data_IF_363062584322
#
_entry.id   IF_363062584322
#
_cell.length_a   1.000
_cell.length_b   1.000
_cell.length_c   1.000
_cell.angle_alpha   90.00
_cell.angle_beta   90.00
_cell.angle_gamma   90.00
#
_symmetry.space_group_name_H-M   'P 1'
#
loop_
_entity.id
_entity.type
_entity.pdbx_description
1 polymer ?
#
# COMPACT_ATOMS: atom_id res chain seq x y z
N UNK A 1 -15.71 -11.85 8.65
CA UNK A 1 -14.62 -13.06 9.09
C UNK A 1 -14.80 -12.71 11.15
N UNK A 2 -15.01 -13.88 12.01
CA UNK A 2 -14.98 -13.77 13.06
C UNK A 2 -13.52 -13.86 13.38
N UNK A 3 -12.73 -12.84 14.06
CA UNK A 3 -11.45 -12.31 14.42
C UNK A 3 -10.76 -13.85 15.40
N UNK A 4 -11.46 -14.36 16.21
CA UNK A 4 -11.18 -15.33 17.10
C UNK A 4 -11.37 -16.58 16.64
N UNK A 5 -11.51 -16.84 15.25
CA UNK A 5 -11.21 -18.19 14.45
C UNK A 5 -9.64 -17.84 13.55
N UNK A 6 -8.78 -19.53 13.70
CA UNK A 6 -7.60 -19.69 13.77
C UNK A 6 -7.79 -19.54 11.48
N UNK A 7 -6.77 -19.22 11.07
CA UNK A 7 -6.35 -18.86 10.50
C UNK A 7 -5.10 -19.61 9.69
N UNK A 8 -5.32 -20.28 8.94
CA UNK A 8 -4.53 -20.70 7.98
C UNK A 8 -2.77 -20.20 7.71
N UNK A 9 -3.13 -18.91 7.45
CA UNK A 9 -2.32 -17.79 6.88
C UNK A 9 -1.60 -17.39 8.08
N UNK A 10 -1.72 -17.79 9.03
CA UNK A 10 -1.48 -17.02 10.55
C UNK A 10 -0.34 -18.72 10.70
N UNK A 11 -0.78 -19.42 10.75
CA UNK A 11 -0.20 -21.23 11.30
C UNK A 11 -1.42 -21.35 11.95
N UNK A 12 -2.43 -21.04 12.53
CA UNK A 12 -3.43 -21.50 13.07
C UNK A 12 -3.58 -20.78 14.24
N UNK A 13 -2.85 -19.31 14.40
CA UNK A 13 -3.46 -18.55 15.39
C UNK A 13 -4.72 -17.67 14.64
N UNK A 14 -5.14 -17.14 15.44
CA UNK A 14 -6.44 -15.79 15.48
C UNK A 14 -5.88 -14.77 14.65
N UNK A 15 -6.39 -14.39 13.78
CA UNK A 15 -6.50 -12.58 14.37
C UNK A 15 -6.15 -11.79 15.32
N UNK A 16 -6.76 -11.89 16.19
CA UNK A 16 -6.77 -10.74 17.52
C UNK A 16 -5.79 -11.51 17.99
N UNK A 17 -4.73 -12.71 18.11
CA UNK A 17 -3.85 -13.08 18.72
C UNK A 17 -2.54 -12.16 17.44
N UNK A 18 -2.62 -12.34 16.33
CA UNK A 18 -1.55 -12.25 15.80
C UNK A 18 -1.67 -10.35 15.85
N UNK A 19 -2.78 -9.98 15.75
CA UNK A 19 -2.67 -7.87 16.15
C UNK A 19 -1.67 -7.84 17.58
N UNK A 20 -2.12 -8.72 18.53
CA UNK A 20 -1.53 -8.58 20.13
C UNK A 20 -0.52 -8.74 20.05
N UNK A 21 0.29 -10.15 19.63
CA UNK A 21 1.49 -10.48 19.62
C UNK A 21 2.45 -9.97 18.55
N UNK A 22 2.11 -9.84 17.48
CA UNK A 22 3.30 -10.13 16.16
C UNK A 22 2.85 -8.81 15.50
N UNK A 23 1.88 -8.17 15.45
CA UNK A 23 1.95 -6.81 14.54
C UNK A 23 2.72 -5.95 14.90
N UNK A 24 3.38 -5.65 14.31
CA UNK A 24 4.27 -4.39 14.57
C UNK A 24 5.27 -4.79 16.08
N UNK A 25 5.68 -5.96 16.09
CA UNK A 25 6.22 -6.29 17.48
C UNK A 25 7.17 -7.22 17.03
N UNK A 26 6.83 -8.32 16.27
CA UNK A 26 7.96 -9.28 16.48
C UNK A 26 7.59 -10.57 15.15
N UNK A 27 8.78 -10.88 14.56
CA UNK A 27 8.55 -11.93 13.55
C UNK A 27 7.74 -13.14 13.58
N UNK A 28 7.38 -13.54 12.90
CA UNK A 28 6.60 -14.57 12.65
C UNK A 28 6.52 -15.48 11.08
N UNK A 29 7.31 -16.96 11.65
CA UNK A 29 7.41 -17.75 10.34
C UNK A 29 6.03 -18.65 10.52
N UNK A 30 5.91 -18.60 9.32
CA UNK A 30 4.53 -19.45 8.84
C UNK A 30 4.68 -21.18 7.96
N UNK A 31 4.81 -22.04 8.58
CA UNK A 31 5.51 -23.11 7.41
C UNK A 31 3.99 -23.46 7.11
N UNK A 32 3.77 -23.67 5.21
CA UNK A 32 2.65 -24.08 4.72
C UNK A 32 1.56 -23.03 4.87
N UNK A 33 1.88 -21.85 4.88
CA UNK A 33 0.67 -20.26 5.31
C UNK A 33 -0.41 -20.82 4.16
N UNK A 34 0.16 -20.97 3.13
CA UNK A 34 -0.12 -21.44 1.75
C UNK A 34 -0.23 -22.92 1.40
N UNK A 35 -0.60 -24.06 1.81
CA UNK A 35 -0.27 -25.63 1.50
C UNK A 35 -0.72 -25.50 -0.36
N UNK A 36 0.34 -26.35 -0.61
CA UNK A 36 0.10 -27.38 -1.83
C UNK A 36 0.31 -25.14 -3.24
N UNK A 37 1.23 -24.09 -2.29
CA UNK A 37 0.85 -22.95 -3.16
C UNK A 37 1.58 -23.52 -4.90
N UNK A 38 1.19 -23.23 -5.48
CA UNK A 38 1.41 -23.19 -7.51
C UNK A 38 1.38 -21.07 -7.34
N UNK A 39 2.34 -21.00 -7.84
CA UNK A 39 2.58 -19.53 -8.10
C UNK A 39 1.92 -19.23 -9.51
N UNK A 40 1.24 -18.10 -8.85
CA UNK A 40 -0.26 -17.56 -10.25
C UNK A 40 0.33 -17.53 -11.49
N UNK A 41 2.34 -16.76 -11.45
CA UNK A 41 2.95 -16.35 -12.30
C UNK A 41 4.27 -17.05 -12.33
N UNK A 42 4.80 -17.21 -13.66
CA UNK A 42 6.40 -18.07 -13.47
C UNK A 42 7.36 -16.61 -13.70
N UNK A 43 8.33 -16.99 -13.88
CA UNK A 43 9.83 -16.15 -13.92
C UNK A 43 9.61 -15.58 -15.14
N UNK A 44 9.11 -15.72 -16.88
CA UNK A 44 9.31 -15.80 -17.81
C UNK A 44 7.75 -14.13 -17.84
N UNK A 45 7.01 -14.79 -17.48
CA UNK A 45 5.93 -13.48 -17.25
C UNK A 45 6.29 -12.93 -16.31
N UNK A 46 6.90 -12.95 -15.52
CA UNK A 46 7.48 -11.68 -14.67
C UNK A 46 8.40 -10.66 -15.23
N UNK A 47 9.41 -11.58 -16.19
CA UNK A 47 9.99 -10.66 -16.96
C UNK A 47 9.22 -9.76 -18.03
N UNK A 48 8.75 -10.56 -18.48
CA UNK A 48 7.33 -9.82 -19.24
C UNK A 48 6.71 -8.89 -18.83
N UNK A 49 6.40 -8.89 -17.68
CA UNK A 49 5.77 -7.60 -17.28
C UNK A 49 6.75 -6.80 -16.90
N UNK A 50 7.90 -6.77 -16.85
CA UNK A 50 9.11 -5.85 -16.07
C UNK A 50 8.98 -5.24 -17.81
N UNK A 51 9.09 -5.31 -19.19
CA UNK A 51 9.16 -4.91 -20.52
C UNK A 51 8.00 -3.63 -20.24
N UNK A 52 6.72 -3.81 -19.94
CA UNK A 52 5.68 -3.23 -20.14
C UNK A 52 6.34 -1.46 -19.51
N UNK A 53 5.78 -0.34 -20.77
CA UNK A 53 6.44 0.95 -20.05
C UNK A 53 5.32 1.37 -18.46
N UNK A 54 4.75 1.13 -18.33
CA UNK A 54 3.55 1.15 -17.06
C UNK A 54 4.22 0.45 -16.04
N UNK A 55 4.56 -0.46 -15.99
CA UNK A 55 5.53 -1.48 -14.97
C UNK A 55 6.80 -0.55 -14.13
N UNK A 56 6.90 -0.36 -12.71
CA UNK A 56 7.67 -0.03 -12.11
C UNK A 56 8.99 -2.04 -11.87
N UNK A 57 9.94 -1.54 -12.29
CA UNK A 57 10.51 -2.82 -12.43
C UNK A 57 11.86 -1.94 -12.44
N UNK A 58 13.04 -3.36 -11.36
CA UNK A 58 14.23 -2.87 -11.20
C UNK A 58 14.70 -4.63 -10.91
N UNK A 59 16.28 -4.28 -11.50
CA UNK A 59 17.01 -5.49 -11.19
C UNK A 59 17.96 -5.13 -10.70
N UNK A 60 18.39 -5.90 -9.43
CA UNK A 60 19.97 -5.26 -8.08
C UNK A 60 20.83 -6.74 -8.70
N UNK A 61 22.02 -6.46 -8.95
CA UNK A 61 23.14 -7.22 -9.63
C UNK A 61 24.30 -6.95 -8.12
N UNK A 62 24.53 -8.17 -7.21
CA UNK A 62 25.66 -7.91 -6.54
C UNK A 62 26.83 -7.65 -7.40
N UNK A 63 27.25 -8.32 -8.05
CA UNK A 63 28.33 -8.39 -9.07
C UNK A 63 27.91 -7.56 -10.50
N UNK A 64 27.74 -6.59 -10.37
CA UNK A 64 27.82 -5.69 -12.27
C UNK A 64 28.59 -4.72 -12.11
N UNK A 65 28.62 -4.11 -13.26
CA UNK A 65 29.70 -3.13 -13.24
C UNK A 65 30.55 -2.03 -12.34
N UNK A 66 29.83 -1.97 -11.01
CA UNK A 66 30.09 -1.63 -9.58
C UNK A 66 29.12 -2.98 -8.73
N UNK A 67 30.05 -3.03 -7.24
CA UNK A 67 29.14 -4.09 -6.22
C UNK A 67 27.80 -3.37 -6.29
N UNK A 68 26.70 -3.98 -6.36
CA UNK A 68 24.91 -3.47 -6.28
C UNK A 68 24.70 -2.89 -6.81
N UNK A 69 24.90 -3.43 -8.17
CA UNK A 69 24.56 -2.27 -9.14
C UNK A 69 23.11 -2.37 -9.45
N UNK A 70 22.46 -1.41 -9.47
CA UNK A 70 20.53 -1.45 -9.54
C UNK A 70 20.77 -0.69 -11.02
N UNK A 71 19.50 -1.80 -12.26
CA UNK A 71 19.11 -1.10 -13.03
C UNK A 71 17.68 -0.80 -13.45
N UNK A 72 17.12 -0.19 -13.61
CA UNK A 72 15.74 0.23 -13.60
C UNK A 72 14.91 0.06 -15.21
N UNK A 73 13.98 -0.33 -14.68
CA UNK A 73 12.96 -0.50 -16.18
C UNK A 73 12.40 0.92 -16.99
N UNK A 74 11.71 0.44 -17.81
CA UNK A 74 11.29 -0.51 -18.61
C UNK A 74 12.58 -1.43 -19.06
N UNK A 75 12.56 -2.84 -19.02
CA UNK A 75 13.69 -3.55 -19.35
C UNK A 75 13.30 -3.86 -21.13
N UNK A 76 14.40 -4.80 -21.49
CA UNK A 76 13.90 -5.62 -22.87
C UNK A 76 14.70 -6.86 -22.93
N UNK A 77 14.12 -7.46 -23.98
CA UNK A 77 14.25 -9.05 -23.68
C UNK A 77 15.97 -9.24 -23.80
N UNK A 78 16.80 -8.15 -24.52
CA UNK A 78 18.04 -8.28 -25.06
C UNK A 78 18.58 -8.18 -23.14
N UNK A 79 18.27 -7.36 -22.70
CA UNK A 79 18.45 -7.13 -21.07
C UNK A 79 18.80 -8.63 -20.23
N UNK A 80 18.00 -9.45 -20.20
CA UNK A 80 17.48 -10.63 -19.57
C UNK A 80 18.34 -11.59 -20.44
N UNK A 81 19.08 -11.19 -21.51
CA UNK A 81 19.94 -12.53 -22.28
C UNK A 81 21.42 -12.14 -22.06
N UNK A 82 21.80 -10.87 -21.49
CA UNK A 82 23.02 -10.43 -20.97
C UNK A 82 22.95 -10.63 -19.51
N UNK A 83 22.50 -11.15 -18.90
CA UNK A 83 22.48 -11.07 -17.04
C UNK A 83 23.13 -12.59 -16.85
N UNK A 84 23.70 -12.57 -15.79
CA UNK A 84 24.75 -13.57 -15.09
C UNK A 84 23.80 -14.60 -14.86
N UNK A 85 24.41 -15.94 -15.07
CA UNK A 85 23.63 -16.90 -13.83
C UNK A 85 23.39 -16.94 -12.64
N UNK A 86 24.19 -15.63 -11.74
CA UNK A 86 23.50 -16.13 -10.72
C UNK A 86 23.96 -14.47 -9.94
N UNK A 87 23.10 -14.31 -8.63
CA UNK A 87 24.04 -13.07 -7.56
C UNK A 87 23.49 -12.01 -8.52
N UNK A 88 22.13 -12.47 -8.85
CA UNK A 88 21.11 -11.20 -8.98
C UNK A 88 19.44 -11.33 -8.66
N UNK A 89 18.38 -10.22 -8.76
CA UNK A 89 17.58 -10.27 -8.40
C UNK A 89 16.69 -9.39 -9.41
N UNK A 90 15.49 -9.82 -9.80
CA UNK A 90 14.23 -8.74 -10.59
C UNK A 90 13.19 -8.55 -9.61
N UNK A 91 13.08 -6.96 -9.38
CA UNK A 91 11.63 -6.61 -8.66
C UNK A 91 10.67 -6.14 -9.27
N UNK A 92 9.68 -6.75 -9.30
CA UNK A 92 8.10 -5.97 -9.94
C UNK A 92 7.61 -5.60 -9.25
N UNK A 93 7.36 -4.11 -8.84
CA UNK A 93 6.20 -3.46 -8.19
C UNK A 93 4.58 -3.56 -8.47
N UNK A 94 3.77 -3.99 -7.60
CA UNK A 94 2.11 -3.39 -7.57
C UNK A 94 1.51 -5.19 -8.82
N UNK A 95 2.36 -6.25 -8.77
CA UNK A 95 1.87 -7.01 -9.90
C UNK A 95 0.24 -7.28 -9.68
N UNK A 96 -0.10 -7.18 -8.36
CA UNK A 96 -1.74 -7.20 -7.66
C UNK A 96 -2.16 -5.97 -8.96
N UNK A 97 -1.49 -5.12 -9.51
CA UNK A 97 -3.02 -4.66 -10.34
C UNK A 97 -2.53 -4.71 -11.74
N UNK A 98 -1.73 -5.58 -11.98
CA UNK A 98 -2.04 -6.47 -13.51
C UNK A 98 -1.97 -7.59 -13.76
N UNK A 99 -1.78 -8.63 -13.02
CA UNK A 99 -2.29 -9.69 -12.80
C UNK A 99 -3.63 -10.20 -11.71
N UNK A 100 -4.50 -10.58 -11.94
CA UNK A 100 -6.06 -10.86 -11.25
C UNK A 100 -5.87 -11.66 -10.31
N UNK A 101 -4.74 -12.72 -10.69
CA UNK A 101 -4.52 -14.21 -9.75
C UNK A 101 -3.65 -13.73 -8.46
N UNK A 102 -2.63 -12.56 -8.43
CA UNK A 102 -1.82 -12.35 -7.82
C UNK A 102 -2.61 -11.14 -6.51
N UNK A 103 -3.65 -10.76 -7.24
CA UNK A 103 -4.83 -9.88 -6.30
C UNK A 103 -5.55 -10.51 -5.53
N UNK A 104 -6.01 -11.89 -5.82
CA UNK A 104 -6.37 -12.90 -5.30
C UNK A 104 -5.72 -13.24 -3.55
N UNK A 105 -4.29 -13.25 -4.19
CA UNK A 105 -3.52 -13.53 -2.73
C UNK A 105 -3.79 -12.89 -1.61
N UNK A 106 -4.46 -11.06 -1.76
CA UNK A 106 -4.61 -10.25 -0.64
C UNK A 106 -5.90 -10.95 0.12
N UNK A 107 -6.67 -11.53 -0.42
CA UNK A 107 -8.03 -11.84 0.47
C UNK A 107 -7.54 -12.60 1.74
N UNK A 108 -7.00 -13.40 1.51
CA UNK A 108 -6.67 -13.69 2.94
C UNK A 108 -6.15 -12.90 4.21
N UNK A 109 -5.61 -11.63 3.97
CA UNK A 109 -5.33 -10.60 4.51
C UNK A 109 -6.02 -9.80 5.22
N UNK A 110 -7.19 -10.00 4.40
CA UNK A 110 -8.89 -9.16 5.01
C UNK A 110 -8.62 -9.07 6.71
N UNK A 111 -8.31 -9.62 7.17
CA UNK A 111 -8.56 -9.22 8.32
C UNK A 111 -7.81 -7.78 8.95
N UNK A 112 -6.30 -7.68 8.49
CA UNK A 112 -5.95 -6.33 8.65
C UNK A 112 -7.21 -4.97 7.27
N UNK A 113 -7.25 -3.67 8.05
CA UNK A 113 -7.80 -2.58 7.09
C UNK A 113 -7.10 -2.42 5.95
N UNK A 114 -8.04 -2.55 4.72
CA UNK A 114 -7.79 -2.56 2.94
C UNK A 114 -6.89 -1.51 3.05
N UNK A 115 -7.01 0.08 3.84
CA UNK A 115 -5.83 1.27 3.52
C UNK A 115 -4.59 0.85 3.85
N UNK A 116 -4.65 -0.32 4.57
CA UNK A 116 -2.83 -0.65 5.46
C UNK A 116 -2.15 -0.98 4.33
N UNK A 117 -2.77 -2.23 3.66
CA UNK A 117 -2.26 -2.71 2.34
C UNK A 117 -1.78 -2.10 1.31
N UNK A 118 -0.66 -2.19 0.27
CA UNK A 118 -0.35 -1.35 0.04
C UNK A 118 -0.16 -2.02 -1.60
N UNK A 119 0.63 -2.75 -1.63
CA UNK A 119 0.48 -3.90 -3.13
C UNK A 119 1.25 -4.97 -2.38
N UNK A 120 1.50 -5.81 -4.12
CA UNK A 120 2.07 -6.97 -3.82
C UNK A 120 3.46 -7.19 -4.54
N UNK A 121 4.60 -6.41 -4.76
CA UNK A 121 5.86 -6.84 -5.12
C UNK A 121 6.26 -8.07 -5.39
N UNK A 122 6.84 -8.57 -6.21
CA UNK A 122 7.18 -9.65 -6.74
C UNK A 122 8.45 -9.79 -7.13
N UNK A 123 9.52 -10.58 -7.06
CA UNK A 123 10.71 -10.65 -7.01
C UNK A 123 10.83 -12.07 -7.38
N UNK A 124 11.78 -11.99 -8.78
CA UNK A 124 12.89 -13.34 -9.51
C UNK A 124 14.39 -13.00 -8.63
N UNK A 125 14.83 -14.09 -8.20
CA UNK A 125 16.37 -14.14 -8.18
C UNK A 125 16.46 -15.42 -8.93
N UNK A 126 17.89 -15.66 -9.24
CA UNK A 126 18.71 -16.53 -9.86
C UNK A 126 19.54 -16.95 -8.77
N UNK A 127 19.93 -18.01 -8.76
CA UNK A 127 20.89 -18.77 -7.08
C UNK A 127 22.01 -17.57 -6.78
N UNK A 128 21.97 -17.71 -5.59
CA UNK A 128 22.99 -16.66 -4.98
C UNK A 128 22.05 -15.06 -4.95
N UNK A 129 21.22 -15.01 -5.63
CA UNK A 129 20.59 -13.31 -5.80
C UNK A 129 20.34 -13.16 -4.36
N UNK A 130 20.18 -11.95 -4.53
CA UNK A 130 19.82 -10.78 -3.13
C UNK A 130 19.79 -9.49 -3.38
N UNK A 131 18.45 -8.57 -2.72
CA UNK A 131 19.08 -7.15 -2.76
C UNK A 131 19.67 -6.89 -1.28
N UNK A 132 20.26 -7.82 -0.72
CA UNK A 132 21.21 -7.24 0.31
C UNK A 132 21.07 -7.29 1.72
N UNK A 133 21.67 -6.95 3.01
CA UNK A 133 20.99 -6.93 4.25
C UNK A 133 20.34 -5.42 4.40
N UNK A 134 19.21 -5.56 4.58
CA UNK A 134 18.24 -4.02 4.58
C UNK A 134 17.30 -4.42 5.32
N UNK A 135 16.66 -3.09 5.75
CA UNK A 135 15.46 -2.77 6.91
C UNK A 135 14.20 -2.05 5.91
N UNK A 136 13.01 -2.33 6.05
CA UNK A 136 11.71 -1.24 5.60
C UNK A 136 10.96 -0.62 6.94
N UNK A 137 10.67 0.70 6.47
CA UNK A 137 9.86 1.36 7.33
C UNK A 137 8.17 0.72 7.53
N UNK A 138 7.97 -0.61 6.92
CA UNK A 138 6.62 -0.68 6.87
C UNK A 138 6.91 -2.56 7.01
N UNK A 139 5.48 -2.63 7.59
CA UNK A 139 4.97 -4.43 7.73
C UNK A 139 5.41 -4.92 5.90
N UNK A 140 5.97 -6.49 5.99
CA UNK A 140 5.75 -6.97 5.23
C UNK A 140 5.35 -8.52 5.38
N UNK A 141 4.57 -9.16 4.54
CA UNK A 141 4.86 -10.90 4.66
C UNK A 141 5.12 -11.10 3.52
N UNK A 142 6.58 -11.88 3.39
CA UNK A 142 7.49 -12.48 2.49
C UNK A 142 6.94 -14.05 2.31
N UNK A 143 5.60 -14.91 1.12
CA UNK A 143 5.93 -15.94 0.90
C UNK A 143 6.17 -16.22 -0.23
N UNK A 144 6.65 -17.43 0.06
CA UNK A 144 7.92 -18.24 -1.33
C UNK A 144 6.96 -18.90 -1.80
N UNK A 145 6.71 -18.53 -3.62
CA UNK A 145 6.14 -19.29 -4.91
C UNK A 145 6.78 -20.01 -5.20
N UNK A 146 7.66 -19.84 -5.75
CA UNK A 146 8.63 -20.89 -6.07
C UNK A 146 9.93 -21.09 -5.97
N UNK A 147 10.61 -22.33 -6.17
CA UNK A 147 12.82 -22.25 -5.74
C UNK A 147 12.22 -22.19 -3.95
N UNK A 148 13.29 -21.88 -3.18
CA UNK A 148 14.02 -22.01 -2.14
C UNK A 148 14.76 -20.34 -1.95
N UNK A 149 14.08 -19.47 -0.67
CA UNK A 149 14.64 -18.83 -0.55
C UNK A 149 15.26 -18.52 1.15
N UNK A 150 16.32 -18.46 1.56
CA UNK A 150 17.21 -18.40 2.22
C UNK A 150 17.14 -17.16 3.48
N UNK A 151 16.53 -17.05 4.15
CA UNK A 151 15.97 -15.46 4.67
C UNK A 151 16.47 -15.51 6.52
N UNK A 152 17.78 -14.75 6.93
CA UNK A 152 18.13 -14.64 7.78
C UNK A 152 17.43 -12.74 8.67
N UNK A 153 17.25 -12.91 9.68
CA UNK A 153 16.94 -11.95 10.32
C UNK A 153 17.94 -11.40 11.54
N UNK A 154 17.80 -9.78 11.35
CA UNK A 154 19.09 -9.32 12.14
C UNK A 154 18.21 -8.46 13.85
N UNK A 155 18.79 -7.13 14.23
CA UNK A 155 18.89 -6.26 14.43
C UNK A 155 17.73 -5.39 13.96
N UNK A 156 17.06 -4.50 14.99
CA UNK A 156 16.25 -3.70 15.01
C UNK A 156 17.04 -2.45 14.74
N UNK A 157 16.66 -1.88 13.24
CA UNK A 157 17.36 -0.75 12.63
C UNK A 157 16.30 0.84 13.25
N UNK A 158 17.38 2.03 12.64
CA UNK A 158 16.52 3.16 12.83
C UNK A 158 17.54 4.14 11.32
N UNK A 159 17.30 5.52 11.50
CA UNK A 159 17.69 6.21 10.73
C UNK A 159 19.54 6.51 11.04
N UNK A 160 20.02 5.96 12.17
CA UNK A 160 21.51 6.14 12.64
C UNK A 160 22.22 4.71 12.27
N UNK A 161 21.15 3.79 11.89
CA UNK A 161 21.63 2.26 11.18
C UNK A 161 23.18 2.39 10.46
N UNK A 162 24.26 2.11 10.46
CA UNK A 162 25.19 2.42 9.32
C UNK A 162 24.93 1.80 8.20
N UNK A 163 24.80 2.59 6.90
CA UNK A 163 24.94 1.44 5.35
C UNK A 163 25.43 2.66 4.75
N UNK A 164 25.79 0.96 3.93
CA UNK A 164 27.02 0.97 2.41
C UNK A 164 26.72 2.84 1.91
N UNK A 165 28.42 3.11 1.47
CA UNK A 165 28.31 4.38 0.67
C UNK A 165 27.85 3.84 -0.61
N UNK A 166 25.90 3.36 -1.01
CA UNK A 166 25.44 3.60 -2.52
C UNK A 166 24.56 4.68 -2.57
N UNK A 167 24.54 4.84 -3.90
CA UNK A 167 23.66 6.28 -4.67
C UNK A 167 22.38 5.92 -4.79
N UNK A 168 22.15 4.52 -5.04
CA UNK A 168 20.70 4.21 -4.81
C UNK A 168 19.85 3.09 -3.92
N UNK A 169 20.92 2.01 -3.34
CA UNK A 169 20.49 1.08 -2.04
C UNK A 169 20.57 1.47 -0.89
N UNK A 170 19.57 0.97 -0.15
CA UNK A 170 19.93 0.96 1.00
C UNK A 170 20.78 -0.33 1.78
N UNK A 171 21.62 -0.35 2.09
CA UNK A 171 22.33 -1.72 2.46
C UNK A 171 23.06 -1.74 3.43
N UNK A 172 22.98 -2.37 4.47
CA UNK A 172 23.05 -2.44 5.95
C UNK A 172 25.07 -2.66 5.52
N UNK A 173 25.50 -1.81 6.32
CA UNK A 173 26.96 -2.00 6.53
C UNK A 173 27.43 -3.00 7.60
N UNK A 174 26.22 -3.47 8.33
CA UNK A 174 26.23 -4.47 9.51
C UNK A 174 25.40 -5.17 9.83
N UNK A 175 25.89 -6.19 10.02
CA UNK A 175 24.12 -7.42 9.73
C UNK A 175 24.25 -8.38 10.96
N UNK A 176 23.86 -8.50 12.14
CA UNK A 176 24.15 -9.19 13.18
C UNK A 176 22.61 -10.35 13.14
N UNK A 177 23.23 -11.60 12.79
CA UNK A 177 22.12 -12.62 12.69
C UNK A 177 21.25 -12.59 14.07
N UNK A 178 20.52 -12.86 14.05
CA UNK A 178 19.98 -13.12 15.07
C UNK A 178 19.02 -14.39 14.71
N UNK A 179 18.56 -14.88 13.47
CA UNK A 179 17.81 -16.20 13.21
C UNK A 179 17.52 -16.73 11.74
N UNK A 180 17.57 -17.37 11.28
CA UNK A 180 17.65 -18.18 10.02
C UNK A 180 16.68 -19.19 9.91
N UNK A 181 16.34 -19.22 8.02
CA UNK A 181 15.13 -19.63 7.50
C UNK A 181 15.16 -20.26 5.99
N UNK A 182 14.69 -21.36 5.98
CA UNK A 182 15.01 -21.63 4.28
C UNK A 182 13.64 -21.76 4.32
N UNK A 183 12.96 -20.83 3.61
CA UNK A 183 11.71 -21.61 3.11
C UNK A 183 11.65 -21.81 2.00
N UNK A 184 10.29 -23.13 1.77
CA UNK A 184 9.88 -24.01 0.30
C UNK A 184 8.73 -22.89 0.20
N UNK A 185 8.39 -23.34 -1.16
CA UNK A 185 6.73 -23.07 -1.66
C UNK A 185 5.49 -23.11 -0.89
N UNK A 186 4.55 -21.93 -0.49
CA UNK A 186 3.52 -21.74 0.11
C UNK A 186 4.09 -21.60 2.06
N UNK A 187 5.17 -21.29 2.35
CA UNK A 187 5.88 -21.20 3.63
C UNK A 187 6.16 -19.40 3.71
N UNK A 188 5.65 -18.53 4.55
CA UNK A 188 5.66 -17.53 4.79
C UNK A 188 6.18 -16.67 5.89
N UNK A 189 6.64 -15.53 5.62
CA UNK A 189 7.24 -14.84 6.80
C UNK A 189 7.07 -13.38 7.04
N UNK A 190 6.47 -13.22 8.30
CA UNK A 190 6.14 -11.84 8.52
C UNK A 190 7.25 -11.45 8.97
N UNK A 191 7.59 -9.77 8.69
CA UNK A 191 8.66 -8.89 9.74
C UNK A 191 7.73 -7.83 9.90
N UNK A 192 8.12 -7.07 10.92
CA UNK A 192 7.37 -5.83 11.33
C UNK A 192 8.70 -4.35 10.78
N UNK A 193 8.04 -3.63 11.09
CA UNK A 193 9.15 -2.45 10.18
C UNK A 193 10.17 -2.34 11.39
N UNK A 194 11.53 -1.95 10.31
CA UNK A 194 12.82 -1.82 10.83
C UNK A 194 13.35 -3.19 11.19
N UNK A 195 12.79 -4.21 11.27
CA UNK A 195 13.53 -5.65 11.44
C UNK A 195 14.77 -5.57 10.31
N UNK A 196 16.13 -6.02 10.59
CA UNK A 196 16.94 -5.78 9.92
C UNK A 196 16.66 -7.30 8.81
N UNK A 197 16.68 -8.27 7.64
CA UNK A 197 16.57 -8.92 6.87
C UNK A 197 17.39 -9.36 5.76
N UNK A 198 17.57 -10.39 5.17
CA UNK A 198 18.71 -10.52 4.38
C UNK A 198 18.18 -11.90 3.46
N UNK A 199 17.77 -11.95 2.79
CA UNK A 199 17.20 -12.72 1.30
C UNK A 199 17.85 -12.98 0.32
N UNK A 200 18.58 -14.58 0.53
CA UNK A 200 18.91 -15.19 -0.26
C UNK A 200 18.67 -16.19 -0.91
N UNK A 201 18.34 -16.37 -2.40
CA UNK A 201 18.28 -17.19 -3.16
C UNK A 201 18.79 -18.92 -3.36
N UNK A 202 18.14 -19.81 -2.25
CA UNK A 202 19.30 -20.76 -2.52
C UNK A 202 18.93 -21.72 -3.97
N UNK A 203 18.12 -21.34 -5.20
CA UNK A 203 17.87 -21.89 -6.80
C UNK A 203 16.99 -20.56 -7.10
N UNK A 204 16.64 -20.81 -8.37
CA UNK A 204 15.76 -20.02 -9.20
C UNK A 204 14.98 -19.68 -8.37
N UNK A 205 13.83 -18.73 -7.65
CA UNK A 205 12.89 -18.24 -7.25
C UNK A 205 12.00 -17.11 -6.82
N UNK A 206 10.79 -17.64 -6.59
CA UNK A 206 9.89 -16.09 -6.60
C UNK A 206 9.71 -15.98 -5.48
N UNK A 207 9.44 -14.87 -4.96
CA UNK A 207 8.83 -14.20 -3.44
C UNK A 207 7.74 -13.05 -3.62
N UNK A 208 6.97 -13.40 -3.34
CA UNK A 208 5.77 -12.69 -3.21
C UNK A 208 5.64 -11.82 -1.96
N UNK A 209 5.55 -10.24 -1.75
CA UNK A 209 5.93 -9.55 -1.02
C UNK A 209 4.79 -8.61 -0.76
N UNK A 210 3.72 -9.00 0.07
CA UNK A 210 2.74 -8.26 0.96
C UNK A 210 3.02 -6.94 1.48
N UNK A 211 3.26 -6.15 0.64
CA UNK A 211 3.70 -4.62 1.23
C UNK A 211 2.60 -3.52 2.27
N UNK A 212 2.67 -3.45 3.06
CA UNK A 212 1.96 -2.42 4.28
C UNK A 212 2.68 -0.94 3.59
N UNK A 213 1.61 0.35 3.63
CA UNK A 213 2.10 1.22 3.80
C UNK A 213 1.55 2.11 5.80
N UNK A 214 2.33 2.75 6.04
CA UNK A 214 1.73 4.12 6.75
C UNK A 214 2.89 5.30 6.54
N UNK A 215 1.95 6.57 6.82
CA UNK A 215 2.50 7.17 6.80
C UNK A 215 3.63 7.65 7.72
N UNK A 216 5.05 8.42 7.25
CA UNK A 216 5.49 9.36 8.51
C UNK A 216 5.57 10.18 8.81
N UNK A 217 5.84 10.26 10.12
CA UNK A 217 5.58 12.22 10.62
C UNK A 217 5.66 12.82 9.79
N UNK A 218 7.00 13.06 9.23
CA UNK A 218 7.17 14.01 8.19
C UNK A 218 5.93 14.32 7.10
N UNK A 219 5.36 12.93 5.92
CA UNK A 219 4.63 12.86 5.72
C UNK A 219 3.38 13.84 6.18
N UNK A 220 2.42 12.92 7.64
CA UNK A 220 1.50 13.76 8.01
C UNK A 220 2.10 15.20 8.38
N UNK A 221 2.23 15.82 8.78
CA UNK A 221 2.63 17.03 9.06
C UNK A 221 3.04 17.76 7.74
N UNK A 222 3.88 17.80 6.45
CA UNK A 222 3.63 18.65 5.71
C UNK A 222 3.00 18.33 5.03
N UNK A 223 1.79 16.94 4.35
CA UNK A 223 0.65 16.78 3.56
C UNK A 223 -0.71 17.73 4.27
N UNK A 224 -0.85 17.11 5.59
CA UNK A 224 -1.63 17.79 6.45
C UNK A 224 -1.35 19.13 6.65
N UNK A 225 -0.94 20.18 7.19
CA UNK A 225 -0.27 21.48 6.59
C UNK A 225 -0.69 22.31 5.41
N UNK A 226 -0.13 21.54 4.32
CA UNK A 226 -0.54 22.20 3.11
C UNK A 226 -2.33 21.56 2.72
N UNK A 227 -2.67 20.85 3.58
CA UNK A 227 -4.56 20.61 3.01
C UNK A 227 -5.62 21.36 4.01
N UNK A 228 -5.19 21.77 5.01
CA UNK A 228 -5.33 22.84 5.91
C UNK A 228 -5.10 24.09 5.56
N UNK A 229 -4.47 24.57 4.96
CA UNK A 229 -3.65 25.48 3.96
C UNK A 229 -4.63 26.17 3.19
N UNK A 230 -5.45 25.55 2.51
CA UNK A 230 -6.37 25.48 1.40
C UNK A 230 -7.65 25.83 2.00
N UNK A 231 -8.42 25.67 3.08
CA UNK A 231 -9.20 26.33 3.37
C UNK A 231 -9.18 27.68 4.21
N UNK A 232 -8.56 28.03 4.68
CA UNK A 232 -7.56 29.00 5.70
C UNK A 232 -7.77 30.51 5.02
N UNK A 233 -8.33 31.47 5.19
CA UNK A 233 -8.61 32.82 4.81
C UNK A 233 -7.22 33.48 5.10
N UNK A 234 -6.92 34.36 3.99
CA UNK A 234 -5.69 35.61 4.15
C UNK A 234 -6.04 36.38 5.06
N UNK A 235 -6.97 36.90 5.80
CA UNK A 235 -7.06 37.96 6.94
C UNK A 235 -6.85 36.89 8.16
N UNK A 236 -7.17 35.35 8.36
CA UNK A 236 -6.21 34.40 9.43
C UNK A 236 -5.20 34.91 9.82
N UNK A 237 -4.45 35.99 10.67
CA UNK A 237 -3.06 35.93 10.59
C UNK A 237 -2.78 36.43 12.11
N UNK A 238 -1.67 35.81 12.48
CA UNK A 238 -0.90 36.25 13.84
C UNK A 238 -1.45 37.58 14.41
N UNK A 239 -2.04 37.49 15.67
CA UNK A 239 -2.31 39.14 16.46
C UNK A 239 -2.00 39.47 17.49
N UNK A 240 -1.19 40.57 17.76
CA UNK A 240 -0.42 41.07 19.30
C UNK A 240 -0.82 42.40 19.53
N UNK A 241 -2.18 42.24 18.95
CA UNK A 241 -3.04 43.70 19.88
C UNK A 241 -2.73 44.20 21.11
N UNK A 242 -2.71 42.96 22.56
CA UNK A 242 -2.42 42.97 23.41
C UNK A 242 -0.93 43.24 23.92
N UNK A 243 0.05 42.97 23.06
CA UNK A 243 1.43 43.17 23.75
C UNK A 243 1.72 44.43 23.66
N UNK A 244 2.77 44.14 24.90
CA UNK A 244 3.76 45.42 25.86
C UNK A 244 4.78 45.63 25.27
N UNK A 245 4.90 47.31 25.62
CA UNK A 245 6.08 47.44 25.03
C UNK A 245 7.28 46.84 25.75
N UNK A 246 9.18 46.68 24.59
CA UNK A 246 10.50 45.26 25.11
C UNK A 246 10.86 46.23 24.92
N UNK A 247 11.95 45.77 25.79
CA UNK A 247 13.22 46.40 26.07
C UNK A 247 14.19 46.09 25.40
N UNK A 248 14.25 44.81 24.87
CA UNK A 248 14.96 44.72 23.57
C UNK A 248 14.01 44.34 22.22
N UNK A 249 13.98 45.07 21.48
CA UNK A 249 13.44 45.06 20.08
C UNK A 249 13.98 43.84 19.52
N UNK A 250 14.84 43.04 19.47
CA UNK A 250 15.54 42.10 18.76
C UNK A 250 14.83 40.95 19.26
N UNK A 251 14.53 40.79 20.46
CA UNK A 251 14.34 39.48 20.94
C UNK A 251 12.98 39.07 20.98
N UNK A 252 12.53 37.77 19.85
CA UNK A 252 11.98 37.38 19.93
C UNK A 252 10.81 36.67 21.24
N UNK A 253 10.02 37.52 21.90
CA UNK A 253 9.29 37.21 23.02
C UNK A 253 8.80 35.58 23.63
N UNK A 254 8.42 35.49 24.49
CA UNK A 254 8.03 33.68 24.89
C UNK A 254 6.79 33.45 24.64
N UNK A 255 5.69 34.91 24.77
CA UNK A 255 4.56 35.06 24.18
C UNK A 255 4.09 35.20 22.93
N UNK A 256 5.00 35.38 21.97
CA UNK A 256 4.61 36.06 20.41
C UNK A 256 4.51 34.17 20.18
N UNK A 257 5.40 32.88 21.09
CA UNK A 257 5.66 31.82 20.58
C UNK A 257 4.42 31.24 21.30
N UNK A 258 3.58 31.62 22.12
CA UNK A 258 2.53 30.88 22.73
C UNK A 258 1.26 31.24 22.57
N UNK A 259 1.24 32.53 21.51
CA UNK A 259 0.26 32.84 20.13
C UNK A 259 0.56 32.32 18.83
N UNK A 260 1.82 31.80 18.36
CA UNK A 260 1.62 31.23 17.36
C UNK A 260 1.54 29.78 17.55
N UNK A 261 1.84 29.25 18.72
CA UNK A 261 1.56 27.71 19.02
C UNK A 261 -0.33 27.36 19.07
N UNK A 262 -0.78 28.83 19.87
CA UNK A 262 -2.30 28.80 19.88
C UNK A 262 -2.93 28.76 18.78
N UNK A 263 -2.59 29.11 17.38
CA UNK A 263 -2.56 29.40 15.82
C UNK A 263 -2.52 27.77 15.62
N UNK A 264 -1.26 27.40 15.90
CA UNK A 264 -0.93 25.98 15.46
C UNK A 264 -2.36 24.87 15.93
N UNK A 265 -2.61 25.09 17.31
CA UNK A 265 -3.57 24.26 17.97
C UNK A 265 -5.13 24.16 17.73
N UNK A 266 -5.23 25.44 16.93
CA UNK A 266 -6.53 25.86 16.57
C UNK A 266 -7.01 25.01 15.44
N UNK A 267 -6.09 24.89 13.95
CA UNK A 267 -6.31 24.53 12.96
C UNK A 267 -5.94 22.84 13.16
N UNK A 268 -4.80 22.74 13.71
CA UNK A 268 -4.48 21.57 13.68
C UNK A 268 -4.98 19.97 14.69
N UNK A 269 -5.97 20.65 15.29
CA UNK A 269 -7.01 19.70 16.18
C UNK A 269 -7.98 19.47 15.76
N UNK A 270 -8.66 19.84 14.89
CA UNK A 270 -9.60 19.17 13.89
C UNK A 270 -9.58 18.07 13.28
N UNK A 271 -10.36 17.36 13.83
CA UNK A 271 -10.32 16.22 13.86
C UNK A 271 -11.17 15.28 12.73
N UNK A 272 -12.02 15.98 12.06
CA UNK A 272 -13.18 15.77 10.36
C UNK A 272 -12.16 16.30 9.57
N UNK A 273 -11.93 17.44 9.73
CA UNK A 273 -10.50 17.44 8.32
C UNK A 273 -9.01 16.55 8.19
N UNK A 274 -9.12 16.54 9.76
CA UNK A 274 -7.88 15.30 9.88
C UNK A 274 -8.06 14.23 9.39
N UNK A 275 -9.34 13.26 9.64
CA UNK A 275 -10.00 11.90 9.10
C UNK A 275 -10.11 12.41 7.51
N UNK A 276 -10.75 13.41 7.00
CA UNK A 276 -11.21 14.11 5.60
C UNK A 276 -9.76 13.68 4.69
N UNK A 277 -8.75 14.55 5.32
CA UNK A 277 -7.26 14.34 4.65
C UNK A 277 -6.70 12.89 4.56
N UNK A 278 -6.54 12.06 5.69
CA UNK A 278 -5.99 11.19 5.96
C UNK A 278 -6.48 10.03 5.14
N UNK A 279 -8.10 9.86 5.37
CA UNK A 279 -8.96 9.09 4.37
C UNK A 279 -8.13 9.49 2.30
N UNK A 280 -7.70 10.59 2.23
CA UNK A 280 -7.83 11.03 0.60
C UNK A 280 -6.24 10.59 0.76
N UNK A 281 -5.01 10.86 1.58
CA UNK A 281 -3.67 10.12 1.73
C UNK A 281 -3.84 9.00 0.97
N UNK A 282 -4.25 8.27 2.14
CA UNK A 282 -4.56 6.96 2.43
C UNK A 282 -5.37 5.91 1.25
N UNK A 283 -6.15 6.68 0.30
CA UNK A 283 -6.68 6.04 -0.90
C UNK A 283 -6.10 6.55 -2.23
N UNK A 284 -4.89 8.00 -2.26
CA UNK A 284 -4.03 8.03 -3.58
C UNK A 284 -3.87 6.43 -4.23
N UNK A 285 -3.90 6.66 -5.37
CA UNK A 285 -3.80 5.36 -6.04
C UNK A 285 -2.10 5.20 -6.02
N UNK A 286 -1.45 4.25 -6.80
CA UNK A 286 -0.24 4.73 -6.80
C UNK A 286 0.46 5.05 -7.92
N UNK A 287 -0.22 4.68 -9.04
CA UNK A 287 -0.48 4.99 -10.57
C UNK A 287 -2.02 5.55 -11.21
N UNK A 288 -1.79 7.02 -10.47
CA UNK A 288 -3.31 7.86 -10.65
C UNK A 288 -3.55 7.94 -12.38
N UNK A 289 -2.54 7.69 -13.23
CA UNK A 289 -3.58 7.58 -14.67
C UNK A 289 -3.69 6.59 -14.92
N UNK A 290 -3.51 5.14 -14.23
CA UNK A 290 -4.65 3.78 -14.30
C UNK A 290 -5.61 4.21 -14.01
N UNK A 291 -6.36 5.09 -12.90
CA UNK A 291 -7.22 5.15 -12.67
C UNK A 291 -8.34 6.53 -13.27
N UNK A 292 -8.98 6.31 -14.72
CA UNK A 292 -9.38 6.79 -15.35
C UNK A 292 -10.76 6.30 -15.74
N UNK A 293 -11.99 7.09 -15.79
CA UNK A 293 -12.95 6.78 -15.74
C UNK A 293 -13.74 7.44 -17.20
N UNK A 294 -15.24 6.68 -17.47
CA UNK A 294 -15.75 7.47 -18.32
C UNK A 294 -17.50 8.32 -18.15
N UNK A 295 -17.35 9.11 -18.58
CA UNK A 295 -19.06 10.12 -18.21
C UNK A 295 -19.72 9.37 -18.91
N UNK A 296 -20.97 8.57 -18.22
CA UNK A 296 -21.80 7.77 -18.75
C UNK A 296 -23.11 8.68 -18.09
N UNK A 297 -24.34 8.45 -18.61
CA UNK A 297 -25.45 8.72 -18.09
C UNK A 297 -25.98 7.35 -17.01
N UNK A 298 -26.97 8.12 -16.74
CA UNK A 298 -28.51 7.08 -15.68
C UNK A 298 -28.72 6.02 -16.74
N UNK A 299 -29.38 6.34 -17.48
CA UNK A 299 -29.65 5.63 -18.54
C UNK A 299 -29.04 4.51 -19.08
N UNK A 300 -27.69 5.43 -19.40
CA UNK A 300 -26.63 4.30 -20.00
C UNK A 300 -26.02 3.35 -19.24
N UNK A 301 -25.97 3.74 -18.01
CA UNK A 301 -25.82 2.87 -16.72
C UNK A 301 -26.75 1.71 -16.43
N UNK A 302 -27.50 2.29 -16.56
CA UNK A 302 -28.85 1.09 -15.92
C UNK A 302 -29.15 0.25 -17.06
N UNK A 303 -29.43 0.20 -18.68
CA UNK A 303 -29.01 -0.47 -19.88
C UNK A 303 -28.22 -0.95 -19.71
N UNK A 304 -26.99 -0.88 -19.41
CA UNK A 304 -25.56 -1.63 -19.49
C UNK A 304 -26.06 -2.76 -18.44
N UNK A 305 -26.67 -2.77 -17.54
CA UNK A 305 -26.24 -3.29 -16.13
C UNK A 305 -27.40 -4.53 -16.55
N UNK A 306 -28.60 -4.05 -17.20
CA UNK A 306 -29.79 -4.49 -17.74
C UNK A 306 -29.47 -5.83 -18.46
N UNK A 307 -28.55 -5.24 -19.60
CA UNK A 307 -28.27 -6.44 -20.60
C UNK A 307 -27.22 -7.26 -20.34
N UNK A 308 -26.58 -7.23 -18.55
CA UNK A 308 -25.63 -8.08 -17.98
C UNK A 308 -24.46 -7.98 -18.18
N UNK A 309 -23.77 -6.40 -18.11
CA UNK A 309 -22.85 -5.65 -18.03
C UNK A 309 -22.53 -5.76 -15.74
N UNK A 310 -21.04 -6.13 -15.88
CA UNK A 310 -20.54 -6.28 -14.16
C UNK A 310 -19.59 -5.12 -14.46
N UNK A 311 -19.84 -4.41 -13.06
CA UNK A 311 -18.94 -3.55 -13.04
C UNK A 311 -17.90 -4.25 -11.48
N UNK A 312 -16.64 -3.83 -12.33
CA UNK A 312 -15.42 -4.41 -11.38
C UNK A 312 -14.67 -3.29 -10.84
N UNK A 313 -13.81 -3.17 -9.83
CA UNK A 313 -13.22 -2.40 -9.24
C UNK A 313 -11.83 -2.64 -10.34
N UNK A 314 -11.59 -1.08 -10.37
CA UNK A 314 -10.08 -1.33 -10.94
C UNK A 314 -9.29 -1.24 -10.09
N UNK A 315 -8.20 -1.96 -10.54
CA UNK A 315 -6.76 -2.38 -9.53
C UNK A 315 -6.31 -1.95 -8.79
N UNK A 316 -5.44 -0.38 -9.62
CA UNK A 316 -5.02 0.40 -9.21
C UNK A 316 -5.70 1.41 -8.19
N UNK A 317 -7.26 1.16 -7.89
CA UNK A 317 -8.30 2.43 -6.97
C UNK A 317 -8.29 1.61 -5.82
N UNK A 318 -7.87 3.08 -4.74
CA UNK A 318 -8.22 2.25 -3.60
C UNK A 318 -9.30 3.01 -3.09
N UNK A 319 -9.99 2.08 -2.22
CA UNK A 319 -11.59 2.67 -1.17
C UNK A 319 -11.03 2.19 -0.26
N UNK A 320 -11.78 3.10 0.83
CA UNK A 320 -11.87 3.21 2.19
C UNK A 320 -13.14 4.00 2.68
N UNK A 321 -13.82 3.76 4.06
CA UNK A 321 -14.36 4.60 4.30
C UNK A 321 -14.58 4.95 5.74
N UNK A 322 -15.34 5.92 6.29
CA UNK A 322 -15.61 5.97 7.72
C UNK A 322 -17.42 6.52 8.02
N UNK A 323 -17.22 6.55 9.38
CA UNK A 323 -18.38 7.20 9.94
C UNK A 323 -17.92 8.84 10.42
N UNK A 324 -18.97 9.85 9.85
CA UNK A 324 -18.46 11.30 10.48
C UNK A 324 -19.91 11.72 10.74
N UNK A 325 -20.20 11.76 12.14
CA UNK A 325 -21.12 11.80 12.79
C UNK A 325 -22.57 11.27 12.42
N UNK A 326 -23.34 11.65 12.31
CA UNK A 326 -24.80 10.46 11.14
C UNK A 326 -24.82 10.41 10.11
N UNK A 327 -23.49 11.09 9.39
CA UNK A 327 -23.09 10.72 7.81
C UNK A 327 -22.21 9.40 8.06
N UNK A 328 -21.90 9.11 6.24
CA UNK A 328 -21.00 8.47 5.92
C UNK A 328 -19.48 9.32 5.33
N UNK A 329 -18.70 9.12 5.15
CA UNK A 329 -17.62 9.39 4.30
C UNK A 329 -16.52 8.55 3.62
N UNK A 330 -16.97 8.35 2.24
CA UNK A 330 -16.29 7.62 1.70
C UNK A 330 -15.09 8.45 0.94
N UNK A 331 -13.82 7.66 0.97
CA UNK A 331 -12.27 7.84 0.37
C UNK A 331 -12.48 6.57 -0.99
N UNK A 332 -12.12 7.24 -2.01
CA UNK A 332 -12.26 6.30 -3.44
C UNK A 332 -10.92 7.29 -3.91
N UNK A 333 -9.70 6.59 -4.14
CA UNK A 333 -8.90 7.23 -5.33
C UNK A 333 -8.22 8.27 -4.93
N UNK A 334 -7.91 9.12 -3.61
CA UNK A 334 -7.69 10.27 -3.06
C UNK A 334 -8.25 11.08 -3.05
N UNK A 335 -9.88 10.93 -3.51
CA UNK A 335 -10.94 11.89 -3.32
C UNK A 335 -11.78 11.82 -2.09
N UNK A 336 -12.93 12.66 -1.48
CA UNK A 336 -13.75 12.25 -0.49
C UNK A 336 -15.28 12.45 -0.63
N UNK A 337 -16.52 11.57 -0.57
CA UNK A 337 -17.26 11.73 -0.31
C UNK A 337 -18.15 11.96 0.52
N UNK A 338 -19.03 13.13 1.11
CA UNK A 338 -19.76 12.84 1.93
C UNK A 338 -21.42 12.20 1.31
N UNK A 339 -21.50 10.86 2.08
CA UNK A 339 -23.38 10.09 1.66
C UNK A 339 -23.77 9.89 2.82
N UNK A 340 -25.17 9.84 2.95
CA UNK A 340 -25.98 9.67 3.73
C UNK A 340 -25.71 8.36 4.15
N UNK A 341 -26.35 8.44 5.80
CA UNK A 341 -26.08 6.90 6.67
C UNK A 341 -27.06 5.69 5.73
N UNK A 342 -28.19 5.80 5.11
CA UNK A 342 -28.96 4.98 4.41
C UNK A 342 -28.30 4.21 3.17
N UNK A 343 -27.08 4.69 2.86
CA UNK A 343 -25.74 3.83 1.62
C UNK A 343 -24.89 3.02 2.02
N UNK A 344 -24.92 2.69 3.95
CA UNK A 344 -23.70 1.87 4.48
C UNK A 344 -23.73 0.91 4.04
N UNK A 345 -25.29 -0.16 3.47
CA UNK A 345 -24.81 -1.23 3.06
C UNK A 345 -24.13 -0.84 1.59
N UNK A 346 -24.61 -0.62 0.51
CA UNK A 346 -24.54 0.34 -0.52
C UNK A 346 -22.78 0.34 -0.39
N UNK A 347 -22.45 1.19 0.61
CA UNK A 347 -21.20 1.00 0.70
C UNK A 347 -20.30 0.24 1.00
N UNK A 348 -20.86 -0.57 1.99
CA UNK A 348 -19.86 -1.69 2.78
C UNK A 348 -20.01 -2.67 1.05
N UNK A 349 -21.11 -2.63 0.14
CA UNK A 349 -20.67 -3.62 -0.51
C UNK A 349 -19.87 -3.32 -1.89
N UNK A 350 -19.52 -2.05 -2.29
CA UNK A 350 -18.90 -1.15 -3.21
C UNK A 350 -17.67 -1.40 -2.65
N UNK A 351 -17.19 -1.18 -1.10
CA UNK A 351 -15.50 -1.38 -1.21
C UNK A 351 -14.91 -2.93 -0.97
N UNK A 352 -16.36 -3.88 -0.89
CA UNK A 352 -15.70 -5.57 -0.65
C UNK A 352 -15.98 -6.43 -1.76
N UNK A 353 -16.92 -5.93 -2.71
CA UNK A 353 -17.27 -6.85 -4.09
C UNK A 353 -16.36 -6.40 -4.76
N UNK A 354 -15.91 -7.92 -5.32
CA UNK A 354 -14.56 -7.88 -6.63
C UNK A 354 -15.62 -7.48 -7.65
N UNK A 355 -17.15 -8.13 -7.88
CA UNK A 355 -17.75 -7.46 -8.89
C UNK A 355 -19.01 -7.43 -8.47
N UNK A 356 -19.78 -6.32 -9.21
CA UNK A 356 -20.99 -5.44 -9.35
C UNK A 356 -22.16 -5.94 -9.93
N UNK A 357 -23.09 -6.78 -10.18
CA UNK A 357 -24.07 -7.11 -10.73
C UNK A 357 -25.46 -6.62 -10.85
N UNK A 358 -26.44 -6.70 -11.38
CA UNK A 358 -27.39 -5.66 -11.25
C UNK A 358 -28.54 -6.26 -10.49
N UNK A 359 -28.19 -7.92 -10.02
CA UNK A 359 -29.05 -8.44 -8.88
C UNK A 359 -28.29 -7.81 -7.48
N UNK A 360 -27.55 -7.11 -7.56
CA UNK A 360 -27.10 -6.94 -6.10
C UNK A 360 -27.19 -4.77 -6.34
N UNK A 361 -27.11 -4.36 -6.84
CA UNK A 361 -27.34 -3.19 -7.15
C UNK A 361 -28.78 -2.87 -7.63
N UNK A 362 -29.24 -3.05 -7.92
CA UNK A 362 -30.88 -3.30 -8.26
C UNK A 362 -32.03 -2.26 -7.41
N UNK A 363 -31.51 -2.55 -6.19
CA UNK A 363 -32.52 -1.52 -4.65
C UNK A 363 -31.38 -0.30 -4.89
N UNK A 364 -30.49 -0.55 -4.94
CA UNK A 364 -29.58 0.85 -5.01
C UNK A 364 -30.10 1.88 -6.04
N UNK A 365 -29.66 1.16 -7.68
CA UNK A 365 -30.23 1.87 -8.99
C UNK A 365 -31.26 2.90 -8.80
N UNK A 366 -32.54 2.08 -7.70
CA UNK A 366 -33.70 3.13 -7.85
C UNK A 366 -33.55 4.14 -6.76
N UNK A 367 -32.82 4.42 -5.79
CA UNK A 367 -32.30 5.47 -4.71
C UNK A 367 -31.15 6.49 -5.94
N UNK A 368 -31.50 7.91 -5.76
CA UNK A 368 -31.11 8.37 -6.82
C UNK A 368 -29.39 8.96 -6.06
N UNK A 369 -29.42 8.51 -4.62
CA UNK A 369 -27.80 8.82 -3.68
C UNK A 369 -27.43 7.69 -3.91
N UNK A 370 -27.77 6.71 -4.32
CA UNK A 370 -27.23 5.25 -4.90
C UNK A 370 -26.77 5.21 -5.93
N UNK A 371 -27.35 5.81 -7.18
CA UNK A 371 -27.52 5.62 -8.55
C UNK A 371 -26.12 6.62 -8.82
N UNK A 372 -26.54 7.53 -8.15
CA UNK A 372 -25.35 8.90 -8.22
C UNK A 372 -24.02 8.48 -8.03
N UNK A 373 -23.93 8.04 -6.66
CA UNK A 373 -22.66 7.49 -6.07
C UNK A 373 -21.92 6.71 -7.28
N UNK A 374 -22.77 5.25 -7.59
CA UNK A 374 -22.09 4.39 -8.64
C UNK A 374 -21.62 4.99 -9.70
N UNK A 375 -22.55 6.21 -10.34
CA UNK A 375 -22.06 6.81 -11.80
C UNK A 375 -20.39 7.62 -11.04
N UNK A 376 -20.55 8.37 -9.80
CA UNK A 376 -19.40 9.07 -9.87
C UNK A 376 -18.39 8.09 -9.76
N UNK A 377 -18.27 7.01 -8.92
CA UNK A 377 -17.35 5.78 -8.81
C UNK A 377 -16.60 5.53 -10.04
N UNK A 378 -17.45 5.12 -10.86
CA UNK A 378 -17.29 4.82 -12.80
C UNK A 378 -16.79 6.43 -13.45
N UNK A 379 -17.36 7.54 -13.14
CA UNK A 379 -16.91 8.56 -13.86
C UNK A 379 -15.16 8.89 -13.30
N UNK A 380 -14.97 8.50 -11.90
CA UNK A 380 -13.23 8.87 -11.47
C UNK A 380 -12.78 8.06 -12.20
N UNK A 381 -13.52 6.39 -12.49
CA UNK A 381 -12.03 5.11 -13.17
C UNK A 381 -12.24 4.29 -11.48
N UNK A 382 -12.35 4.37 -10.12
CA UNK A 382 -12.75 3.53 -9.52
C UNK A 382 -13.71 2.26 -9.58
N UNK A 383 -14.36 2.64 -10.29
CA UNK A 383 -15.32 1.63 -10.82
C UNK A 383 -15.51 1.24 -12.38
N UNK A 384 -14.99 0.08 -13.26
CA UNK A 384 -15.28 0.28 -14.22
C UNK A 384 -16.10 -1.14 -14.92
N UNK A 385 -16.69 -1.13 -16.35
CA UNK A 385 -17.27 -2.38 -16.68
C UNK A 385 -15.73 -3.06 -16.62
N UNK A 386 -16.20 -4.84 -16.46
CA UNK A 386 -15.46 -5.91 -16.91
C UNK A 386 -15.80 -6.13 -18.69
N UNK A 387 -14.74 -5.55 -19.33
CA UNK A 387 -14.15 -5.64 -20.32
C UNK A 387 -14.29 -7.21 -20.48
N UNK A 388 -15.44 -7.20 -21.75
CA UNK A 388 -15.43 -8.75 -22.18
C UNK A 388 -13.87 -9.88 -22.66
#
# INVERSE_FOLDING_TARGET
>A
MNPDTPLQLLGGISAREFMRDYWQKKPLLVRQAFPDFESPIDPDELAGLALEEEVESRIVLEHGAHPWELRRGPFNEDTFAELPEKDWTLLVQAVDQFVPEVAELLEPFRFLPSWRIDDVMISFAAPGGSVGPHFDNYDVFLLQGHGKRNWKIGQMCSSDSPLLEHADLRILAEFEQSGEWTLEPGDMLYLPPRLAHYGVAVDDCLTYSVGFRAPSAAEVLTHFTDFLGQFLPDEERYSDADAQPVSDPHQIQHDALDRLKALLDKHMSDKDLLLTWFGQFMTEPRYPEQVVGEALSEEELIEALEDGAILIRNPSARMAWSELNDDLMLFASGRSCPLPAKLRELLKLVCAADALHIDNLEEWLQDEDGLMLVQQLIKQGSLGFANE
#
